data_IF_216542673254
#
_entry.id   IF_216542673254
#
_cell.length_a   1.000
_cell.length_b   1.000
_cell.length_c   1.000
_cell.angle_alpha   90.00
_cell.angle_beta   90.00
_cell.angle_gamma   90.00
#
_symmetry.space_group_name_H-M   'P 1'
#
loop_
_entity.id
_entity.type
_entity.pdbx_description
1 polymer ?
#
# COMPACT_ATOMS: atom_id res chain seq x y z
N UNK A 1 -14.89 -20.01 7.29
CA UNK A 1 -15.53 -18.97 8.31
C UNK A 1 -14.14 -19.61 9.59
N UNK A 2 -14.18 -20.73 9.89
CA UNK A 2 -13.25 -20.78 11.45
C UNK A 2 -11.75 -20.67 11.04
N UNK A 3 -11.28 -21.35 9.39
CA UNK A 3 -10.03 -21.07 9.25
C UNK A 3 -9.48 -19.61 9.39
N UNK A 4 -10.39 -18.64 8.50
CA UNK A 4 -9.87 -16.97 8.89
C UNK A 4 -10.07 -16.34 10.02
N UNK A 5 -10.96 -16.91 10.58
CA UNK A 5 -11.10 -16.73 12.24
C UNK A 5 -9.55 -16.71 13.26
N UNK A 6 -9.00 -18.40 12.97
CA UNK A 6 -8.19 -18.41 13.40
C UNK A 6 -7.07 -17.47 12.87
N UNK A 7 -6.82 -17.13 11.70
CA UNK A 7 -5.62 -16.98 11.08
C UNK A 7 -5.34 -15.44 11.49
N UNK A 8 -6.60 -14.55 11.55
CA UNK A 8 -7.00 -13.62 11.92
C UNK A 8 -6.13 -13.28 13.59
N UNK A 9 -6.59 -14.45 14.09
CA UNK A 9 -5.90 -14.72 15.97
C UNK A 9 -4.78 -14.78 15.96
N UNK A 10 -4.29 -16.06 14.67
CA UNK A 10 -2.60 -15.87 15.22
C UNK A 10 -1.87 -15.04 14.83
N UNK A 11 -2.66 -14.06 13.85
CA UNK A 11 -2.01 -12.67 13.64
C UNK A 11 -1.68 -11.63 14.52
N UNK A 12 -2.87 -11.32 15.21
CA UNK A 12 -2.67 -10.50 16.36
C UNK A 12 -1.62 -11.10 17.39
N UNK A 13 -1.93 -12.74 17.82
CA UNK A 13 -1.07 -12.77 18.50
C UNK A 13 0.48 -13.08 18.47
N UNK A 14 0.65 -13.26 17.00
CA UNK A 14 2.14 -14.23 17.14
C UNK A 14 2.77 -13.58 15.69
N UNK A 15 1.83 -12.17 15.15
CA UNK A 15 2.13 -11.48 13.77
C UNK A 15 3.71 -11.13 14.11
N UNK A 16 4.31 -10.23 12.88
CA UNK A 16 5.64 -9.75 13.14
C UNK A 16 6.19 -9.04 14.16
N UNK A 17 5.72 -8.06 15.10
CA UNK A 17 6.05 -7.21 15.78
C UNK A 17 6.06 -7.58 17.60
N UNK A 18 5.26 -8.96 17.73
CA UNK A 18 5.16 -10.00 18.37
C UNK A 18 6.30 -11.04 18.52
N UNK A 19 6.78 -11.71 17.24
CA UNK A 19 7.58 -12.93 16.78
C UNK A 19 8.90 -12.40 16.58
N UNK A 20 8.88 -11.80 15.69
CA UNK A 20 10.44 -11.06 14.81
C UNK A 20 10.87 -10.14 16.37
N UNK A 21 12.35 -10.99 16.56
CA UNK A 21 13.49 -10.85 17.49
C UNK A 21 14.59 -10.14 16.88
N UNK A 22 15.01 -8.73 17.32
CA UNK A 22 16.07 -8.10 17.05
C UNK A 22 17.00 -8.16 18.60
N UNK A 23 18.59 -8.18 18.10
CA UNK A 23 19.39 -7.96 18.83
C UNK A 23 19.43 -9.33 19.72
N UNK A 24 19.37 -8.82 21.07
CA UNK A 24 19.54 -9.83 22.20
C UNK A 24 18.33 -10.66 22.60
N UNK A 25 17.60 -10.89 21.10
CA UNK A 25 16.52 -12.12 21.20
C UNK A 25 14.92 -11.30 21.72
N UNK A 26 15.08 -10.18 21.74
CA UNK A 26 13.61 -10.25 22.56
C UNK A 26 12.47 -9.21 21.45
N UNK A 27 11.16 -9.68 21.41
CA UNK A 27 10.35 -8.76 20.66
C UNK A 27 10.70 -7.28 20.61
N UNK A 28 10.13 -6.28 18.65
CA UNK A 28 10.42 -4.77 18.69
C UNK A 28 9.54 -4.31 19.74
N UNK A 29 8.45 -4.88 20.31
CA UNK A 29 7.92 -3.98 21.84
C UNK A 29 7.95 -4.52 23.18
N UNK A 30 8.86 -4.90 23.40
CA UNK A 30 8.95 -6.00 24.88
C UNK A 30 9.44 -4.84 25.89
N UNK A 31 10.20 -4.15 25.13
CA UNK A 31 11.14 -3.20 25.94
C UNK A 31 10.50 -1.69 26.14
N UNK A 32 8.93 -1.50 26.49
CA UNK A 32 8.29 -0.40 26.56
C UNK A 32 7.86 -0.36 28.04
N UNK A 33 9.70 0.37 29.25
CA UNK A 33 9.21 0.27 30.47
C UNK A 33 8.52 1.72 30.93
N UNK A 34 7.54 1.62 31.16
CA UNK A 34 6.95 2.73 31.75
C UNK A 34 7.44 3.69 32.84
N UNK A 35 8.10 4.95 32.78
CA UNK A 35 8.85 5.17 33.44
C UNK A 35 8.23 6.78 34.08
N UNK A 36 7.10 6.48 33.88
CA UNK A 36 6.14 7.64 34.19
C UNK A 36 5.79 7.59 35.81
N UNK A 37 5.24 8.18 36.62
CA UNK A 37 4.68 8.00 37.92
C UNK A 37 3.54 7.43 38.24
N UNK A 38 3.22 6.21 39.23
CA UNK A 38 2.59 5.03 38.95
C UNK A 38 1.74 5.98 40.07
N UNK A 39 0.56 6.29 39.86
CA UNK A 39 -0.61 6.85 41.12
C UNK A 39 -1.60 5.51 41.42
N UNK A 40 -1.18 4.14 41.42
CA UNK A 40 -2.26 3.19 41.30
C UNK A 40 -2.13 3.02 43.24
N UNK A 41 -1.01 3.54 43.88
CA UNK A 41 -1.08 3.57 45.47
C UNK A 41 -1.00 5.01 46.30
N UNK A 42 -1.64 6.09 45.13
CA UNK A 42 -1.58 7.11 45.90
C UNK A 42 -3.24 7.68 45.89
N UNK A 43 -4.12 7.07 45.59
CA UNK A 43 -5.51 7.05 45.75
C UNK A 43 -5.79 6.37 47.39
N UNK A 44 -5.99 7.42 48.13
CA UNK A 44 -6.96 7.42 49.09
C UNK A 44 -8.64 7.08 48.76
N UNK A 45 -8.72 6.11 48.05
CA UNK A 45 -9.85 5.78 48.04
C UNK A 45 -10.55 4.92 49.23
N UNK A 46 -11.82 5.38 49.24
CA UNK A 46 -12.90 4.68 50.43
C UNK A 46 -12.31 3.26 50.28
N UNK A 47 -12.72 2.16 51.03
CA UNK A 47 -12.29 0.71 50.77
C UNK A 47 -13.06 0.04 50.13
N UNK A 48 -14.20 0.44 49.65
CA UNK A 48 -15.45 -0.28 48.58
C UNK A 48 -15.48 0.52 47.41
N UNK A 49 -14.30 1.08 46.92
CA UNK A 49 -13.60 1.70 45.53
C UNK A 49 -12.59 0.70 45.03
N UNK A 50 -11.97 0.11 46.34
CA UNK A 50 -10.77 -0.34 46.01
C UNK A 50 -10.74 -1.75 45.91
N UNK A 51 -11.96 -2.88 46.13
CA UNK A 51 -12.02 -3.80 45.75
C UNK A 51 -12.64 -3.66 44.09
N UNK A 52 -13.15 -2.78 43.57
CA UNK A 52 -13.14 -2.43 42.07
C UNK A 52 -12.29 -1.91 41.35
N UNK A 53 -11.04 -2.03 42.02
CA UNK A 53 -9.69 -1.67 40.70
C UNK A 53 -9.00 -2.53 41.01
N UNK A 54 -8.68 -3.52 39.77
CA UNK A 54 -7.57 -4.65 39.24
C UNK A 54 -6.63 -4.29 39.99
N UNK A 55 -6.18 -5.30 40.81
CA UNK A 55 -4.65 -5.81 41.37
C UNK A 55 -3.28 -5.48 40.58
N UNK A 56 -4.08 -4.95 39.53
CA UNK A 56 -2.72 -4.52 38.60
C UNK A 56 -2.08 -3.10 38.59
N UNK A 57 -0.73 -2.71 39.13
CA UNK A 57 0.40 -1.49 38.94
C UNK A 57 -0.51 -0.71 37.51
N UNK A 58 -0.32 0.51 37.25
CA UNK A 58 -0.28 1.39 36.41
C UNK A 58 0.61 0.74 35.19
N UNK A 59 1.86 0.44 36.02
CA UNK A 59 2.58 0.26 34.93
C UNK A 59 2.82 -1.07 34.24
N UNK A 60 1.90 -2.10 35.28
CA UNK A 60 2.28 -3.01 34.57
C UNK A 60 0.58 -3.27 33.42
N UNK A 61 -0.37 -2.35 33.50
CA UNK A 61 -1.58 -2.51 32.93
C UNK A 61 -1.05 -1.34 31.86
N UNK A 62 -0.15 -0.12 31.72
CA UNK A 62 0.55 0.42 30.45
C UNK A 62 0.87 -0.45 29.76
N UNK A 63 2.04 -1.53 30.09
CA UNK A 63 3.38 -2.37 29.95
C UNK A 63 2.19 -3.43 29.11
N UNK A 64 1.23 -4.41 29.70
CA UNK A 64 0.52 -5.01 29.34
C UNK A 64 -0.61 -4.69 27.64
N UNK A 65 -1.40 -2.97 27.97
CA UNK A 65 -1.41 -2.60 26.55
C UNK A 65 -0.69 -2.13 25.61
N UNK A 66 0.33 -1.81 26.03
CA UNK A 66 1.66 -1.66 24.72
C UNK A 66 2.07 -3.01 23.91
N UNK A 67 2.26 -4.12 24.70
CA UNK A 67 2.91 -5.12 24.33
C UNK A 67 2.40 -6.13 23.84
N UNK A 68 0.72 -5.78 24.38
CA UNK A 68 -0.31 -7.00 23.88
C UNK A 68 -0.93 -6.44 22.91
N UNK A 69 -1.87 -5.49 23.58
CA UNK A 69 -2.77 -4.98 22.58
C UNK A 69 -2.41 -4.19 21.08
N UNK A 70 -1.89 -2.99 21.71
CA UNK A 70 -1.21 -2.45 20.32
C UNK A 70 -0.40 -3.18 19.54
N UNK A 71 0.58 -3.99 20.20
CA UNK A 71 1.53 -4.72 19.29
C UNK A 71 0.36 -5.84 18.14
N UNK A 72 -0.59 -6.38 18.79
CA UNK A 72 -1.67 -7.29 18.44
C UNK A 72 -2.57 -6.57 17.40
N UNK A 73 -2.61 -5.07 17.31
CA UNK A 73 -3.65 -4.37 16.64
C UNK A 73 -3.44 -3.99 15.37
N UNK A 74 -1.29 -3.99 15.78
CA UNK A 74 -0.66 -3.20 14.57
C UNK A 74 -0.34 -4.71 13.56
N UNK A 75 0.03 -5.73 14.06
CA UNK A 75 0.09 -6.73 13.24
C UNK A 75 -0.94 -7.05 12.25
N UNK A 76 -2.17 -7.66 13.36
CA UNK A 76 -3.45 -7.83 12.28
C UNK A 76 -3.56 -6.61 11.57
N UNK A 77 -3.61 -5.42 11.82
CA UNK A 77 -3.78 -4.52 10.41
C UNK A 77 -3.20 -4.32 9.29
N UNK A 78 -1.83 -4.60 9.89
CA UNK A 78 -0.90 -4.20 8.91
C UNK A 78 -0.44 -5.06 7.63
N UNK A 79 -1.25 -6.71 8.35
CA UNK A 79 -1.27 -8.05 7.43
C UNK A 79 -2.19 -7.43 6.64
N UNK A 80 -3.26 -7.22 7.24
CA UNK A 80 -4.85 -6.67 6.19
C UNK A 80 -4.70 -5.89 5.63
N UNK A 81 -3.96 -4.54 5.63
CA UNK A 81 -3.72 -3.71 4.92
C UNK A 81 -2.93 -3.99 3.98
N UNK A 82 -1.30 -4.34 3.85
CA UNK A 82 -1.27 -5.03 2.90
C UNK A 82 -1.58 -6.28 1.87
N UNK A 83 -2.64 -6.82 2.75
CA UNK A 83 -3.04 -7.78 1.95
C UNK A 83 -4.47 -7.35 0.86
N UNK A 84 -4.76 -5.77 1.49
CA UNK A 84 -5.41 -5.10 0.42
C UNK A 84 -5.27 -3.98 -0.39
N UNK A 85 -3.81 -3.95 0.13
CA UNK A 85 -3.22 -3.53 -0.76
C UNK A 85 -2.73 -3.99 -2.05
N UNK A 86 -2.22 -5.25 -2.07
CA UNK A 86 -1.87 -6.23 -2.94
C UNK A 86 -2.71 -6.49 -3.81
N UNK A 87 -3.75 -6.93 -3.32
CA UNK A 87 -5.75 -7.35 -3.89
C UNK A 87 -5.56 -6.10 -5.01
N UNK A 88 -5.71 -4.72 -4.37
CA UNK A 88 -6.23 -3.87 -5.51
C UNK A 88 -5.41 -3.53 -6.09
N UNK A 89 -4.25 -2.76 -5.75
CA UNK A 89 -3.27 -2.41 -6.28
C UNK A 89 -1.99 -2.98 -7.35
N UNK A 90 -2.13 -4.03 -6.63
CA UNK A 90 -0.73 -4.66 -7.36
C UNK A 90 -0.82 -6.11 -8.68
N UNK A 91 -1.85 -5.22 -9.54
CA UNK A 91 -2.44 -6.15 -10.43
C UNK A 91 -1.89 -5.55 -11.61
N UNK A 92 -1.90 -6.78 -12.71
CA UNK A 92 -1.30 -6.56 -14.30
C UNK A 92 -1.65 -5.52 -15.02
N UNK A 93 -3.11 -4.92 -14.99
CA UNK A 93 -3.55 -4.21 -15.55
C UNK A 93 -3.98 -2.53 -15.00
N UNK A 94 -2.83 -2.36 -13.32
CA UNK A 94 -3.83 -0.91 -13.11
C UNK A 94 -1.87 -0.30 -13.39
N UNK A 95 -1.73 0.06 -14.55
CA UNK A 95 -1.20 0.88 -15.23
C UNK A 95 -0.38 2.42 -14.41
N UNK A 96 -1.61 2.73 -13.33
CA UNK A 96 -1.40 3.90 -13.04
C UNK A 96 0.34 4.06 -12.18
N UNK A 97 0.41 2.79 -11.61
CA UNK A 97 1.67 2.83 -11.38
C UNK A 97 3.01 3.02 -12.37
N UNK A 98 3.11 3.05 -13.39
CA UNK A 98 3.77 3.62 -14.52
C UNK A 98 3.75 5.53 -14.32
N UNK A 99 3.11 6.16 -13.73
CA UNK A 99 2.99 7.58 -13.45
C UNK A 99 3.31 7.18 -11.75
N UNK A 100 4.12 6.61 -11.16
CA UNK A 100 4.54 6.67 -9.86
C UNK A 100 5.77 7.55 -9.98
N UNK A 101 6.41 8.27 -9.33
CA UNK A 101 7.68 9.74 -9.52
C UNK A 101 8.63 9.16 -10.49
N UNK A 102 8.29 10.26 -11.64
CA UNK A 102 9.13 10.08 -13.15
C UNK A 102 10.53 10.42 -12.82
N UNK A 103 11.14 8.77 -12.30
CA UNK A 103 12.60 9.70 -12.20
C UNK A 103 13.16 9.04 -13.72
N UNK A 104 13.92 9.46 -14.44
CA UNK A 104 13.92 8.52 -15.54
C UNK A 104 15.46 7.96 -15.32
N UNK A 105 16.02 8.14 -14.11
CA UNK A 105 17.19 7.16 -13.81
C UNK A 105 17.41 5.97 -13.22
N UNK A 106 18.47 5.02 -12.94
CA UNK A 106 18.26 3.75 -12.63
C UNK A 106 19.32 3.45 -11.89
N UNK A 107 19.37 4.94 -10.94
CA UNK A 107 20.35 4.85 -9.59
C UNK A 107 19.31 4.42 -8.67
N UNK A 108 19.47 3.70 -8.05
CA UNK A 108 18.92 3.17 -6.44
C UNK A 108 18.73 4.24 -5.36
N UNK A 109 20.42 4.98 -5.32
CA UNK A 109 20.01 6.16 -4.48
C UNK A 109 19.05 7.55 -4.85
N UNK A 110 19.08 7.62 -5.65
CA UNK A 110 18.22 8.36 -6.67
C UNK A 110 17.17 8.35 -6.09
N UNK A 111 16.56 7.06 -6.83
CA UNK A 111 15.19 6.78 -6.70
C UNK A 111 14.63 6.41 -5.65
N UNK A 112 15.32 6.33 -4.61
CA UNK A 112 15.34 5.96 -2.99
C UNK A 112 15.02 7.60 -2.45
N UNK A 113 15.29 8.29 -2.94
CA UNK A 113 15.12 9.74 -2.56
C UNK A 113 13.90 9.99 -3.26
N UNK A 114 13.99 10.15 -4.30
CA UNK A 114 12.73 10.32 -4.90
C UNK A 114 11.26 10.01 -4.30
N UNK A 115 11.68 8.84 -4.01
CA UNK A 115 10.35 7.84 -3.54
C UNK A 115 9.76 8.57 -1.73
N UNK A 116 11.04 8.86 -1.17
CA UNK A 116 11.06 9.34 0.14
C UNK A 116 10.48 11.01 0.18
N UNK A 117 11.25 11.64 -1.22
CA UNK A 117 10.31 13.01 -1.30
C UNK A 117 8.97 12.92 -1.80
N UNK A 118 8.39 12.28 -2.08
CA UNK A 118 6.86 12.12 -3.07
C UNK A 118 6.44 11.06 -2.43
N UNK A 119 6.57 10.78 -0.98
CA UNK A 119 5.98 9.64 -0.46
C UNK A 119 4.23 9.93 0.01
N UNK A 120 3.67 10.87 0.00
CA UNK A 120 2.50 11.14 0.45
C UNK A 120 1.81 11.35 -0.81
N UNK A 121 1.96 11.91 -1.79
CA UNK A 121 1.83 11.77 -3.16
C UNK A 121 1.36 10.11 -3.91
N UNK A 122 2.51 9.25 -3.11
CA UNK A 122 2.91 7.77 -3.73
C UNK A 122 1.36 7.24 -2.81
N UNK A 123 1.59 7.79 -1.75
CA UNK A 123 0.64 6.89 -1.06
C UNK A 123 -1.15 7.65 -1.24
N UNK A 124 -1.16 8.80 -1.15
CA UNK A 124 -2.62 8.82 -2.09
C UNK A 124 -3.32 8.15 -3.61
N UNK A 125 -2.11 7.84 -4.34
CA UNK A 125 -2.31 7.63 -5.54
C UNK A 125 -2.57 6.23 -5.50
N UNK A 126 -2.03 5.38 -5.18
CA UNK A 126 -2.14 3.67 -4.57
C UNK A 126 -3.43 3.61 -3.89
N UNK A 127 -3.73 4.71 -3.44
CA UNK A 127 -5.45 4.30 -2.24
C UNK A 127 -5.10 3.43 -1.03
N UNK A 128 -3.89 3.41 -0.64
CA UNK A 128 -3.51 3.35 0.82
C UNK A 128 -4.68 3.90 2.32
N UNK A 129 -4.79 3.14 2.78
CA UNK A 129 -6.12 3.93 3.78
C UNK A 129 -4.95 4.73 4.88
N UNK A 130 -5.40 5.27 5.58
CA UNK A 130 -4.57 6.38 6.12
C UNK A 130 -4.69 6.76 7.84
N UNK A 131 -5.77 5.62 7.70
CA UNK A 131 -6.57 5.29 9.35
C UNK A 131 -6.11 4.18 9.41
N UNK A 132 -6.23 3.39 10.85
CA UNK A 132 -6.50 2.17 11.65
C UNK A 132 -8.02 1.65 11.28
N UNK A 133 -8.43 2.62 11.65
CA UNK A 133 -10.17 2.20 11.34
C UNK A 133 -10.62 2.39 10.07
N UNK A 134 -9.72 2.51 8.73
CA UNK A 134 -9.81 2.59 7.75
C UNK A 134 -9.72 1.53 6.79
N UNK A 135 -8.12 0.62 7.34
CA UNK A 135 -7.71 -0.35 6.93
C UNK A 135 -8.79 -1.56 8.24
N UNK A 136 -9.09 -1.20 9.30
CA UNK A 136 -9.85 -1.91 9.49
C UNK A 136 -11.68 -2.69 8.89
N UNK A 137 -12.13 -1.59 8.17
CA UNK A 137 -13.14 -1.28 7.32
C UNK A 137 -12.76 -2.92 6.26
N UNK A 138 -11.32 -2.98 5.98
CA UNK A 138 -11.23 -4.11 5.16
C UNK A 138 -11.18 -5.59 5.74
N UNK A 139 -11.07 -5.38 6.92
CA UNK A 139 -11.64 -7.13 7.58
C UNK A 139 -12.77 -7.74 7.38
N UNK A 140 -12.81 -9.08 6.95
CA UNK A 140 -13.95 -9.72 6.69
C UNK A 140 -15.20 -9.76 8.07
N UNK A 141 -16.16 -9.47 7.93
CA UNK A 141 -17.44 -9.54 9.08
C UNK A 141 -17.45 -10.89 8.86
N UNK A 142 -16.80 -11.41 10.22
CA UNK A 142 -17.48 -13.05 10.97
C UNK A 142 -18.40 -12.85 11.59
N UNK A 143 -19.53 -13.42 11.10
CA UNK A 143 -20.67 -13.55 11.97
C UNK A 143 -20.76 -14.83 12.62
N UNK A 144 -21.13 -14.80 13.68
CA UNK A 144 -20.90 -16.30 14.50
C UNK A 144 -22.05 -15.87 15.56
N UNK A 145 -23.09 -15.25 14.86
CA UNK A 145 -24.26 -15.11 15.95
C UNK A 145 -24.87 -16.39 16.21
N UNK A 146 -24.78 -17.49 15.12
CA UNK A 146 -25.13 -18.72 14.46
C UNK A 146 -24.70 -19.74 15.31
N UNK A 147 -23.40 -19.26 15.89
CA UNK A 147 -22.39 -20.47 16.70
C UNK A 147 -22.57 -20.80 18.31
N UNK A 148 -23.38 -21.35 18.81
CA UNK A 148 -24.06 -21.37 19.92
C UNK A 148 -22.83 -21.73 21.59
N UNK A 149 -22.02 -21.81 20.87
CA UNK A 149 -20.66 -22.21 21.73
C UNK A 149 -19.47 -21.05 21.95
N UNK A 150 -19.64 -19.99 20.95
CA UNK A 150 -18.44 -19.18 21.51
C UNK A 150 -18.63 -18.12 22.63
N UNK A 151 -17.76 -18.90 23.66
CA UNK A 151 -18.00 -18.00 24.58
C UNK A 151 -17.56 -16.38 25.03
N UNK A 152 -17.22 -15.85 24.14
CA UNK A 152 -16.92 -14.36 24.13
C UNK A 152 -17.66 -13.58 22.76
N UNK A 153 -18.36 -12.80 22.69
CA UNK A 153 -19.22 -12.86 21.91
C UNK A 153 -18.15 -11.43 21.36
N UNK A 154 -17.26 -10.66 21.97
CA UNK A 154 -16.61 -9.60 22.02
C UNK A 154 -15.36 -9.55 20.83
N UNK A 155 -15.26 -11.15 20.69
CA UNK A 155 -14.20 -11.15 19.96
C UNK A 155 -14.97 -11.95 18.14
N UNK A 156 -16.12 -11.45 18.18
CA UNK A 156 -16.70 -12.19 16.91
C UNK A 156 -16.86 -10.97 15.62
N UNK A 157 -16.69 -9.84 15.95
CA UNK A 157 -17.03 -8.43 14.85
C UNK A 157 -15.58 -8.10 14.96
N UNK A 158 -14.15 -8.55 14.66
CA UNK A 158 -12.69 -7.88 14.20
C UNK A 158 -13.12 -6.44 14.01
N UNK A 159 -13.68 -6.55 12.92
CA UNK A 159 -14.54 -5.28 11.73
C UNK A 159 -14.80 -4.27 12.60
N UNK A 160 -15.94 -4.28 13.79
CA UNK A 160 -16.68 -3.36 14.61
C UNK A 160 -15.68 -3.29 15.60
N UNK A 161 -14.92 -4.04 16.31
CA UNK A 161 -14.14 -4.09 17.16
C UNK A 161 -13.15 -2.91 17.29
N UNK A 162 -12.38 -2.99 15.80
CA UNK A 162 -11.59 -1.61 15.21
C UNK A 162 -11.88 -0.41 14.51
N UNK A 163 -13.12 -0.73 13.90
CA UNK A 163 -13.52 0.57 13.08
C UNK A 163 -14.80 1.55 14.05
N UNK A 164 -15.40 1.34 15.03
CA UNK A 164 -16.15 2.13 15.66
C UNK A 164 -16.64 2.11 16.74
N UNK A 165 -17.00 2.98 17.54
CA UNK A 165 -16.86 3.45 18.76
C UNK A 165 -18.11 2.37 19.52
N UNK A 166 -18.33 1.47 20.30
CA UNK A 166 -18.87 0.43 20.73
C UNK A 166 -19.82 0.88 22.04
N UNK A 167 -20.96 0.69 22.45
CA UNK A 167 -21.44 1.22 23.53
C UNK A 167 -21.40 -0.35 24.77
N UNK A 168 -21.81 -0.24 26.02
CA UNK A 168 -21.83 -1.40 26.79
C UNK A 168 -22.63 -2.16 26.88
N UNK A 169 -23.38 -2.34 25.83
CA UNK A 169 -24.41 -3.36 24.88
C UNK A 169 -23.46 -3.92 23.28
N UNK A 170 -22.55 -3.43 23.27
CA UNK A 170 -21.63 -3.86 22.02
C UNK A 170 -22.24 -3.65 20.57
N UNK A 171 -23.24 -2.35 20.74
CA UNK A 171 -23.46 -1.47 19.52
C UNK A 171 -22.74 -0.61 18.92
N UNK A 172 -22.59 -0.50 17.48
CA UNK A 172 -22.23 1.21 17.36
C UNK A 172 -22.81 2.39 17.89
N UNK A 173 -21.75 3.22 17.96
CA UNK A 173 -22.26 4.35 18.75
C UNK A 173 -22.76 5.42 17.05
N UNK A 174 -24.01 6.03 17.37
CA UNK A 174 -24.33 6.89 16.26
C UNK A 174 -24.21 8.10 16.23
N UNK A 175 -23.45 9.21 15.97
CA UNK A 175 -23.99 10.24 15.70
C UNK A 175 -24.76 11.20 15.70
N UNK A 176 -24.66 12.72 15.82
CA UNK A 176 -25.88 13.21 15.64
C UNK A 176 -26.98 13.38 14.23
N UNK A 177 -26.23 12.45 13.21
CA UNK A 177 -26.41 12.54 11.19
C UNK A 177 -26.92 11.36 11.37
N UNK A 178 -26.95 10.20 11.98
CA UNK A 178 -26.94 8.61 11.91
C UNK A 178 -26.32 8.03 11.59
N UNK A 179 -25.04 8.01 11.72
CA UNK A 179 -23.63 7.41 11.18
C UNK A 179 -23.02 6.90 12.39
N UNK A 180 -22.28 5.67 11.99
CA UNK A 180 -21.35 5.43 13.17
C UNK A 180 -20.32 6.15 13.36
N UNK A 181 -20.24 6.53 14.83
CA UNK A 181 -18.71 7.19 15.25
C UNK A 181 -17.71 6.39 14.89
N UNK A 182 -16.62 6.88 14.30
CA UNK A 182 -15.64 5.68 14.30
C UNK A 182 -14.46 6.39 15.44
N UNK A 183 -13.79 5.23 15.27
CA UNK A 183 -12.44 4.90 16.60
C UNK A 183 -11.49 6.05 15.88
N UNK A 184 -11.07 7.08 16.97
CA UNK A 184 -10.10 7.70 17.02
C UNK A 184 -8.81 7.21 17.83
N UNK A 185 -7.47 6.93 16.99
CA UNK A 185 -6.70 6.23 17.66
C UNK A 185 -5.40 7.12 18.19
N UNK A 186 -5.88 8.80 17.57
CA UNK A 186 -4.65 9.50 17.59
C UNK A 186 -3.01 9.37 16.97
N UNK A 187 -2.55 9.55 18.04
CA UNK A 187 -1.05 9.40 18.17
C UNK A 187 -0.53 7.45 17.18
N UNK A 188 -1.44 6.98 17.52
CA UNK A 188 -1.64 5.42 16.96
C UNK A 188 -1.66 5.54 15.93
N UNK A 189 -2.34 6.26 15.25
CA UNK A 189 -2.72 6.33 13.53
C UNK A 189 -0.95 7.06 13.09
N UNK A 190 -0.46 7.70 13.52
CA UNK A 190 0.45 8.50 13.12
C UNK A 190 1.97 7.01 12.94
N UNK A 191 1.61 6.42 14.59
CA UNK A 191 2.96 5.37 14.35
C UNK A 191 2.72 4.16 13.67
N UNK A 192 1.38 4.10 13.02
CA UNK A 192 0.90 2.47 12.36
C UNK A 192 0.97 3.12 10.87
N UNK A 193 0.87 4.93 10.48
CA UNK A 193 0.82 5.27 8.99
C UNK A 193 2.41 4.88 8.81
N UNK A 194 3.16 5.49 9.83
CA UNK A 194 4.77 5.26 9.60
C UNK A 194 4.91 4.44 9.52
N UNK A 195 4.80 3.39 10.00
CA UNK A 195 5.15 1.41 10.15
C UNK A 195 4.96 1.08 8.26
N UNK A 196 3.69 1.50 8.25
CA UNK A 196 3.01 1.28 7.06
C UNK A 196 3.92 1.61 5.44
N UNK A 197 4.40 3.07 5.63
CA UNK A 197 5.13 3.70 4.86
C UNK A 197 6.45 3.02 4.70
N UNK A 198 7.71 2.23 5.63
CA UNK A 198 8.51 1.96 5.71
C UNK A 198 8.48 0.49 5.52
N UNK A 199 7.36 -0.08 5.79
CA UNK A 199 7.17 -1.60 4.69
C UNK A 199 6.82 -1.36 3.38
N UNK A 200 6.19 -0.19 2.79
CA UNK A 200 6.09 0.09 1.33
C UNK A 200 6.79 0.57 0.78
N UNK A 201 8.01 1.05 1.19
CA UNK A 201 9.24 2.02 0.69
C UNK A 201 9.95 0.82 -0.26
N UNK A 202 10.62 -0.17 0.26
CA UNK A 202 11.14 -1.23 -0.59
C UNK A 202 10.29 -1.47 -2.05
N UNK A 203 9.01 -1.89 -2.10
CA UNK A 203 8.18 -2.09 -2.85
C UNK A 203 8.20 -1.02 -4.15
N UNK A 204 7.74 0.19 -3.53
CA UNK A 204 7.96 1.48 -4.57
C UNK A 204 8.95 1.49 -5.61
N UNK A 205 10.48 1.60 -4.42
CA UNK A 205 11.93 1.58 -4.99
C UNK A 205 12.12 0.44 -5.78
N UNK A 206 11.40 -0.55 -5.78
CA UNK A 206 11.81 -1.85 -6.91
C UNK A 206 11.06 -1.49 -8.24
N UNK A 207 9.71 -1.37 -8.03
CA UNK A 207 8.70 -0.91 -8.96
C UNK A 207 9.29 0.00 -10.01
N UNK A 208 10.07 1.48 -9.31
CA UNK A 208 10.42 2.53 -9.86
C UNK A 208 11.94 1.96 -10.52
N UNK A 209 12.53 1.44 -10.14
CA UNK A 209 13.93 0.84 -10.35
C UNK A 209 13.88 0.02 -11.91
N UNK A 210 12.86 -0.74 -11.42
CA UNK A 210 12.90 -1.87 -12.31
C UNK A 210 11.84 -1.47 -14.07
N UNK A 211 10.68 -0.35 -13.84
CA UNK A 211 10.03 0.53 -14.56
C UNK A 211 11.48 0.96 -15.45
N UNK A 212 12.45 1.96 -14.83
CA UNK A 212 13.22 2.64 -15.50
C UNK A 212 14.30 1.77 -15.95
N UNK A 213 14.40 0.83 -15.83
CA UNK A 213 15.75 0.01 -16.28
C UNK A 213 14.72 -0.59 -17.89
N UNK A 214 13.48 -1.17 -17.36
CA UNK A 214 12.48 -1.42 -18.66
C UNK A 214 12.22 -0.65 -19.25
N UNK A 215 11.93 0.65 -19.48
CA UNK A 215 11.91 2.09 -20.46
C UNK A 215 13.14 2.20 -20.82
N UNK A 216 14.48 2.47 -20.50
CA UNK A 216 15.88 2.11 -21.14
C UNK A 216 15.73 0.95 -21.90
N UNK A 217 15.59 -0.23 -21.49
CA UNK A 217 16.08 -1.37 -22.46
C UNK A 217 15.30 -0.94 -23.65
N UNK A 218 13.64 -0.61 -23.65
CA UNK A 218 12.95 -0.67 -24.72
C UNK A 218 13.48 0.56 -25.74
N UNK A 219 13.80 1.69 -25.15
CA UNK A 219 14.24 2.82 -26.28
C UNK A 219 15.47 2.30 -26.72
N UNK A 220 16.38 1.60 -26.20
CA UNK A 220 18.13 1.20 -26.79
C UNK A 220 17.72 -0.44 -27.46
N UNK A 221 17.19 -1.01 -27.63
CA UNK A 221 16.54 -2.51 -28.65
C UNK A 221 15.28 -2.50 -29.18
N UNK A 222 14.09 -1.61 -28.80
CA UNK A 222 12.67 -0.80 -29.66
C UNK A 222 11.66 -2.28 -29.50
N UNK A 223 12.52 -3.28 -28.37
CA UNK A 223 11.03 -4.88 -28.31
C UNK A 223 11.69 -5.55 -27.29
N UNK A 224 11.11 -6.38 -26.46
CA UNK A 224 11.17 -7.11 -25.62
C UNK A 224 11.67 -8.20 -26.72
N UNK A 225 12.85 -9.20 -26.66
CA UNK A 225 12.87 -10.20 -27.53
C UNK A 225 11.97 -11.50 -26.52
N UNK A 226 11.39 -12.15 -27.37
CA UNK A 226 10.82 -13.20 -27.44
C UNK A 226 11.93 -14.53 -26.86
N UNK A 227 11.41 -14.85 -25.49
CA UNK A 227 12.45 -16.14 -25.38
C UNK A 227 13.65 -15.32 -24.58
N UNK A 228 13.98 -14.16 -24.83
CA UNK A 228 15.11 -13.39 -23.96
C UNK A 228 14.74 -11.97 -23.05
N UNK A 229 14.33 -12.72 -21.35
CA UNK A 229 14.19 -11.90 -20.49
C UNK A 229 15.65 -10.70 -20.06
N UNK A 230 15.58 -9.54 -20.38
CA UNK A 230 16.85 -8.99 -19.60
C UNK A 230 17.15 -9.70 -18.46
N UNK A 231 18.44 -9.19 -18.23
CA UNK A 231 19.05 -9.90 -16.73
C UNK A 231 18.31 -9.07 -15.55
N UNK A 232 17.77 -7.58 -15.59
CA UNK A 232 17.05 -7.50 -14.38
C UNK A 232 15.79 -8.17 -13.83
N UNK A 233 14.89 -8.90 -14.65
CA UNK A 233 13.79 -9.34 -15.20
C UNK A 233 13.75 -10.82 -14.22
N UNK A 234 12.73 -10.86 -13.17
CA UNK A 234 13.18 -12.68 -12.28
C UNK A 234 11.67 -13.29 -12.61
N UNK A 235 12.03 -14.37 -13.30
CA UNK A 235 10.76 -15.23 -13.95
C UNK A 235 9.93 -15.77 -12.98
N UNK A 236 10.60 -15.69 -11.68
CA UNK A 236 9.63 -17.03 -11.03
C UNK A 236 9.98 -16.02 -9.64
N UNK A 237 9.37 -15.00 -9.55
CA UNK A 237 9.21 -14.44 -8.02
C UNK A 237 8.94 -15.11 -7.14
N UNK A 238 9.70 -15.07 -5.66
CA UNK A 238 9.64 -15.42 -4.67
C UNK A 238 9.20 -14.77 -3.27
N UNK A 239 9.25 -13.20 -3.70
CA UNK A 239 9.09 -12.38 -2.63
C UNK A 239 8.15 -11.07 -3.30
N UNK A 240 7.43 -9.82 -2.48
CA UNK A 240 6.72 -9.22 -3.27
C UNK A 240 7.39 -7.92 -3.76
N UNK A 241 8.59 -7.81 -3.70
CA UNK A 241 9.58 -7.35 -3.78
C UNK A 241 9.77 -7.66 -5.24
N UNK A 242 10.31 -9.18 -5.17
CA UNK A 242 10.11 -9.31 -7.08
C UNK A 242 9.20 -9.44 -7.61
N UNK A 243 8.12 -9.87 -7.55
CA UNK A 243 6.64 -9.45 -7.67
C UNK A 243 6.13 -8.43 -8.50
N UNK A 244 6.60 -7.23 -7.79
CA UNK A 244 6.39 -5.72 -7.95
C UNK A 244 7.76 -5.33 -9.20
N UNK A 245 8.69 -5.95 -9.29
CA UNK A 245 10.33 -5.75 -9.91
C UNK A 245 9.40 -6.70 -12.00
N UNK A 246 8.79 -7.73 -11.10
CA UNK A 246 8.49 -8.20 -12.60
C UNK A 246 6.70 -7.94 -13.36
N UNK A 247 6.11 -7.22 -12.17
CA UNK A 247 4.80 -6.27 -12.61
C UNK A 247 5.23 -4.88 -13.14
N UNK A 248 6.35 -4.47 -13.25
CA UNK A 248 6.67 -3.71 -13.93
C UNK A 248 7.06 -3.56 -15.13
N UNK A 249 8.03 -4.64 -15.55
CA UNK A 249 7.96 -5.01 -16.93
C UNK A 249 6.96 -5.50 -17.55
N UNK A 250 5.85 -6.34 -17.02
CA UNK A 250 4.52 -6.08 -17.35
C UNK A 250 4.05 -5.26 -17.57
N UNK A 251 3.65 -4.17 -17.22
CA UNK A 251 3.00 -2.87 -17.09
C UNK A 251 4.08 -2.43 -18.58
N UNK A 252 5.49 -1.73 -18.55
CA UNK A 252 5.77 -1.35 -19.67
C UNK A 252 6.12 -2.36 -20.71
N UNK A 253 5.75 -3.52 -21.18
CA UNK A 253 5.69 -4.57 -22.22
C UNK A 253 4.36 -4.39 -22.51
N UNK A 254 3.41 -4.07 -22.10
CA UNK A 254 2.00 -3.82 -22.92
C UNK A 254 1.79 -3.16 -23.58
N UNK A 255 2.70 -2.16 -23.38
CA UNK A 255 2.16 -0.59 -24.41
C UNK A 255 3.78 -0.50 -25.50
N UNK A 256 4.05 -1.64 -25.50
CA UNK A 256 5.07 -1.34 -26.48
C UNK A 256 4.89 -1.51 -27.91
N UNK A 257 3.82 -1.16 -28.48
CA UNK A 257 3.30 -1.17 -30.06
C UNK A 257 2.81 0.39 -29.72
N UNK A 258 2.95 0.91 -28.72
CA UNK A 258 2.69 2.72 -28.65
C UNK A 258 4.21 3.14 -29.60
N UNK A 259 5.13 2.25 -29.42
CA UNK A 259 6.76 2.40 -29.64
C UNK A 259 6.54 2.66 -31.31
N UNK A 260 5.96 1.07 -32.10
CA UNK A 260 5.51 1.23 -33.48
C UNK A 260 4.84 2.02 -34.13
N UNK A 261 3.59 2.58 -33.20
CA UNK A 261 2.85 3.24 -33.75
C UNK A 261 3.66 4.97 -33.99
N UNK A 262 4.47 5.13 -32.93
CA UNK A 262 4.90 6.43 -32.69
C UNK A 262 6.14 6.71 -33.97
N UNK A 263 6.51 5.27 -34.30
CA UNK A 263 7.33 5.73 -35.49
C UNK A 263 6.94 5.26 -36.44
N UNK A 264 5.78 4.71 -36.86
CA UNK A 264 4.79 4.56 -38.53
C UNK A 264 4.55 6.44 -38.29
N UNK A 265 3.55 6.91 -37.15
CA UNK A 265 3.08 8.40 -37.56
C UNK A 265 4.48 9.24 -37.70
N UNK A 266 5.81 8.93 -36.70
CA UNK A 266 6.61 9.97 -37.29
C UNK A 266 6.85 10.08 -39.00
N UNK A 267 7.29 8.47 -39.25
CA UNK A 267 7.14 8.09 -40.74
C UNK A 267 6.02 9.16 -41.86
N UNK A 268 5.29 8.93 -41.12
CA UNK A 268 4.00 9.08 -42.42
C UNK A 268 3.56 10.68 -42.36
N UNK A 269 4.64 11.38 -41.72
CA UNK A 269 4.07 12.63 -41.18
C UNK A 269 2.76 13.15 -40.20
N UNK A 270 2.26 11.93 -39.67
CA UNK A 270 1.08 12.00 -38.66
C UNK A 270 1.24 12.28 -37.42
N UNK A 271 2.24 12.71 -36.86
CA UNK A 271 3.16 12.45 -35.68
C UNK A 271 1.88 13.22 -34.26
N UNK A 272 1.37 12.73 -33.55
CA UNK A 272 0.99 13.58 -32.13
C UNK A 272 1.85 14.44 -31.49
N UNK A 273 1.76 15.57 -31.84
CA UNK A 273 3.14 17.15 -32.01
C UNK A 273 2.55 17.25 -30.24
N UNK A 274 1.98 17.27 -29.53
CA UNK A 274 1.37 17.12 -28.04
C UNK A 274 0.91 16.44 -27.39
N UNK A 275 0.98 16.72 -26.13
CA UNK A 275 0.40 15.24 -24.75
C UNK A 275 -1.51 15.62 -25.45
N UNK A 276 -1.79 16.82 -25.25
CA UNK A 276 -3.03 16.96 -26.19
C UNK A 276 -3.30 15.97 -27.38
N UNK A 277 -2.70 16.02 -28.16
CA UNK A 277 -3.08 15.37 -29.64
C UNK A 277 -2.81 14.01 -29.28
N UNK A 278 -2.25 13.29 -28.56
CA UNK A 278 -1.85 12.24 -28.41
C UNK A 278 -2.90 11.58 -27.46
N UNK A 279 -3.58 12.28 -26.37
CA UNK A 279 -4.86 11.81 -25.10
C UNK A 279 -6.36 12.24 -26.23
N UNK A 280 -6.16 12.53 -27.32
CA UNK A 280 -7.14 12.17 -28.54
C UNK A 280 -6.83 11.27 -28.91
N UNK A 281 -5.41 10.85 -29.65
CA UNK A 281 -4.98 9.78 -30.45
C UNK A 281 -5.53 8.65 -29.61
N UNK A 282 -4.73 8.48 -28.46
CA UNK A 282 -5.48 7.79 -27.54
C UNK A 282 -6.87 7.04 -27.40
N UNK A 283 -7.85 8.03 -27.64
CA UNK A 283 -9.36 7.64 -27.42
C UNK A 283 -9.83 7.42 -28.95
N UNK A 284 -9.30 7.98 -29.96
CA UNK A 284 -10.15 7.95 -31.30
C UNK A 284 -9.75 6.53 -31.84
N UNK A 285 -8.20 6.05 -32.15
CA UNK A 285 -7.82 5.48 -32.51
C UNK A 285 -8.05 3.90 -32.07
N UNK A 286 -8.91 2.98 -32.58
CA UNK A 286 -10.01 1.51 -32.62
C UNK A 286 -8.94 0.79 -31.44
N UNK A 287 -7.60 0.79 -32.22
CA UNK A 287 -6.23 -0.22 -31.53
C UNK A 287 -6.05 0.40 -30.32
N UNK A 288 -5.25 1.87 -30.23
CA UNK A 288 -5.01 2.39 -29.25
C UNK A 288 -6.15 2.61 -27.73
N UNK A 289 -7.33 2.28 -28.27
CA UNK A 289 -8.57 2.79 -27.15
C UNK A 289 -8.73 1.27 -26.36
N UNK A 290 -8.18 -0.08 -27.94
CA UNK A 290 -8.59 -1.35 -27.47
C UNK A 290 -7.08 -1.85 -26.00
N UNK A 291 -5.95 -1.06 -26.38
CA UNK A 291 -4.79 -1.01 -25.55
C UNK A 291 -5.28 -0.97 -24.49
N UNK A 292 -5.67 0.27 -24.03
CA UNK A 292 -6.18 0.55 -22.53
C UNK A 292 -7.60 1.29 -22.52
N UNK A 293 -8.49 0.79 -22.29
CA UNK A 293 -9.92 0.90 -22.59
C UNK A 293 -9.81 1.67 -20.88
N UNK A 294 -9.53 2.21 -20.20
CA UNK A 294 -9.28 3.03 -19.17
C UNK A 294 -8.25 4.42 -19.41
N UNK A 295 -7.72 4.36 -20.06
CA UNK A 295 -7.03 5.56 -20.98
C UNK A 295 -7.46 6.74 -20.24
N UNK A 296 -9.16 7.05 -20.11
CA UNK A 296 -9.64 8.86 -19.83
C UNK A 296 -9.13 9.09 -18.76
N UNK A 297 -9.25 8.36 -17.53
CA UNK A 297 -9.32 7.73 -15.84
C UNK A 297 -7.65 8.24 -15.78
N UNK A 298 -6.86 7.11 -16.09
CA UNK A 298 -5.49 7.69 -16.20
C UNK A 298 -4.91 8.77 -15.73
N UNK A 299 -4.06 8.90 -14.80
CA UNK A 299 -3.42 10.02 -14.07
C UNK A 299 -2.33 10.48 -15.02
N UNK A 300 -2.09 12.05 -15.09
CA UNK A 300 -0.97 12.82 -15.60
C UNK A 300 -0.13 12.08 -15.82
N UNK A 301 0.58 11.89 -15.18
CA UNK A 301 1.89 11.41 -15.26
C UNK A 301 2.26 9.54 -15.99
N UNK A 302 1.08 8.96 -15.58
CA UNK A 302 0.75 7.46 -16.67
C UNK A 302 0.97 8.42 -18.01
N UNK A 303 -0.28 8.89 -18.62
CA UNK A 303 -0.63 9.43 -19.95
C UNK A 303 1.03 10.10 -20.35
N UNK A 304 1.56 10.57 -19.51
CA UNK A 304 3.10 11.49 -19.55
C UNK A 304 3.98 10.40 -20.33
N UNK A 305 3.96 9.23 -19.81
CA UNK A 305 5.21 7.95 -19.40
C UNK A 305 4.58 7.07 -20.75
N UNK A 306 3.52 7.29 -21.02
CA UNK A 306 2.80 6.57 -22.35
C UNK A 306 3.17 7.52 -23.39
N UNK A 307 3.03 8.66 -23.61
CA UNK A 307 3.52 9.37 -24.45
C UNK A 307 4.49 9.06 -25.12
N UNK A 308 5.64 9.53 -23.78
CA UNK A 308 7.32 8.85 -23.82
C UNK A 308 7.60 8.10 -24.52
N UNK A 309 6.63 6.73 -24.08
CA UNK A 309 7.08 5.59 -24.82
C UNK A 309 6.93 5.76 -26.35
N UNK A 310 5.28 6.36 -26.61
CA UNK A 310 5.21 6.71 -28.12
C UNK A 310 6.18 7.67 -28.91
N UNK A 311 7.14 8.76 -28.71
CA UNK A 311 8.29 9.61 -28.59
C UNK A 311 9.20 8.41 -28.54
N UNK A 312 9.54 7.15 -28.01
CA UNK A 312 11.17 6.70 -28.23
C UNK A 312 11.98 6.20 -28.89
N UNK A 313 11.53 5.86 -30.21
CA UNK A 313 11.91 5.44 -31.48
C UNK A 313 12.41 6.67 -32.51
N UNK A 314 11.77 7.31 -32.09
CA UNK A 314 11.83 8.95 -32.86
C UNK A 314 12.39 10.56 -32.26
N UNK A 315 12.52 10.04 -30.72
CA UNK A 315 12.61 11.11 -29.78
C UNK A 315 14.14 11.93 -30.25
N UNK A 316 14.69 11.60 -30.79
CA UNK A 316 15.96 11.88 -31.36
C UNK A 316 15.86 12.77 -32.50
N UNK A 317 14.74 12.21 -33.13
CA UNK A 317 15.10 13.46 -34.75
C UNK A 317 13.88 14.80 -34.38
N UNK A 318 13.27 14.96 -33.00
CA UNK A 318 12.35 15.82 -32.26
C UNK A 318 13.19 17.19 -31.91
N UNK A 319 12.99 18.22 -31.74
CA UNK A 319 13.29 19.45 -31.43
C UNK A 319 13.42 19.05 -29.61
N UNK A 320 14.28 19.55 -28.88
CA UNK A 320 14.56 19.56 -27.68
C UNK A 320 12.83 20.04 -26.82
N UNK A 321 12.48 21.05 -27.59
CA UNK A 321 11.46 21.32 -26.53
C UNK A 321 9.85 20.34 -26.91
N UNK A 322 10.16 19.99 -27.87
CA UNK A 322 9.00 18.39 -28.10
C UNK A 322 9.28 17.46 -27.90
N UNK A 323 10.29 17.30 -27.31
CA UNK A 323 11.08 15.95 -26.07
C UNK A 323 9.94 15.64 -24.88
N UNK A 324 9.48 14.89 -24.87
CA UNK A 324 8.57 14.07 -23.56
C UNK A 324 9.61 14.42 -22.68
N UNK A 325 10.19 14.37 -21.30
CA UNK A 325 10.75 14.21 -20.32
C UNK A 325 10.52 13.24 -19.42
N UNK A 326 10.96 12.26 -18.63
CA UNK A 326 10.05 11.91 -17.20
C UNK A 326 12.02 11.32 -16.77
#
# INVERSE_FOLDING_TARGET
MAKIAKQLIDEYNFGFLSSYQFGDNSPILTHYEYRGPDFTDEVHLPAMMVGTLPEFQLTDAIHHFISVQVAGLFNLLLSVGLHAFYVKTLTRTNYDWLGLPLAGSVDAEKIMRAVVQNEATIIEKVGIPTSISAVAAALPILDLHGVATTRNPENQNYQRQFMVVLDNRHQPQINVLGEPMPVNYGVFDQLFFHLQEKLLQPIFVRYILVRNQALQYFREHGHFRDGHLPAFVISNPQSLTEYVGALAVIHVKHFESLMDRGMDDHTNLTVAGSLSSFNHLMRVDEHLSALDPDYEHRPKQTKRVLYWLYQSQFAASLPASERVTI
#
